data_IF_258020632150
#
_entry.id   IF_258020632150
#
_cell.length_a   1.000
_cell.length_b   1.000
_cell.length_c   1.000
_cell.angle_alpha   90.00
_cell.angle_beta   90.00
_cell.angle_gamma   90.00
#
_symmetry.space_group_name_H-M   'P 1'
#
loop_
_entity.id
_entity.type
_entity.pdbx_description
1 polymer ?
#
# COMPACT_ATOMS: atom_id res chain seq x y z
N UNK A 1 -2.89 -29.05 -64.18
CA UNK A 1 -3.89 -29.71 -63.18
C UNK A 1 -4.21 -29.45 -61.43
N UNK A 2 -5.38 -28.72 -61.20
CA UNK A 2 -5.59 -29.11 -59.89
C UNK A 2 -5.07 -28.19 -58.75
N UNK A 3 -5.50 -27.17 -57.74
CA UNK A 3 -7.14 -26.66 -57.53
C UNK A 3 -6.35 -25.22 -56.95
N UNK A 4 -7.38 -24.22 -56.58
CA UNK A 4 -7.93 -23.50 -55.86
C UNK A 4 -8.12 -23.33 -54.74
N UNK A 5 -7.87 -23.04 -53.50
CA UNK A 5 -8.64 -22.70 -52.44
C UNK A 5 -8.18 -21.57 -51.40
N UNK A 6 -9.28 -20.44 -51.67
CA UNK A 6 -9.93 -20.01 -50.94
C UNK A 6 -9.33 -18.95 -49.32
N UNK A 7 -9.46 -17.45 -49.91
CA UNK A 7 -10.41 -16.85 -49.10
C UNK A 7 -10.05 -17.13 -47.52
N UNK A 8 -9.61 -16.45 -46.68
CA UNK A 8 -9.83 -15.45 -45.78
C UNK A 8 -8.66 -14.89 -44.96
N UNK A 9 -9.07 -13.69 -44.37
CA UNK A 9 -9.02 -12.67 -43.52
C UNK A 9 -8.32 -13.21 -42.44
N UNK A 10 -7.37 -12.69 -41.95
CA UNK A 10 -6.83 -12.56 -40.24
C UNK A 10 -6.48 -11.16 -40.03
N UNK A 11 -6.86 -10.19 -39.73
CA UNK A 11 -6.32 -9.13 -39.22
C UNK A 11 -5.60 -9.46 -38.05
N UNK A 12 -4.56 -9.97 -38.12
CA UNK A 12 -3.36 -9.82 -36.37
C UNK A 12 -3.89 -8.91 -36.10
N UNK A 13 -5.42 -9.25 -34.98
CA UNK A 13 -5.36 -8.54 -33.66
C UNK A 13 -4.22 -8.95 -32.79
N UNK A 14 -3.13 -8.49 -32.57
CA UNK A 14 -2.27 -8.68 -31.87
C UNK A 14 -2.88 -8.35 -30.21
N UNK A 15 -2.62 -9.71 -30.04
CA UNK A 15 -3.03 -10.35 -28.61
C UNK A 15 -2.33 -8.52 -27.51
N UNK A 16 -2.62 -7.66 -27.72
CA UNK A 16 -1.95 -6.94 -26.37
C UNK A 16 -2.20 -8.02 -24.81
N UNK A 17 -1.10 -7.96 -24.29
CA UNK A 17 -1.45 -9.13 -23.01
C UNK A 17 -2.43 -7.96 -22.22
N UNK A 18 -3.34 -8.41 -21.56
CA UNK A 18 -4.28 -7.32 -20.73
C UNK A 18 -3.36 -7.18 -19.89
N UNK A 19 -3.55 -5.60 -19.58
CA UNK A 19 -2.15 -5.45 -18.78
C UNK A 19 -3.54 -5.91 -17.03
N UNK A 20 -2.40 -7.26 -16.98
CA UNK A 20 -3.45 -7.02 -15.22
C UNK A 20 -2.75 -5.65 -14.27
N UNK A 21 -4.19 -5.09 -14.50
CA UNK A 21 -3.85 -4.40 -13.64
C UNK A 21 -4.27 -5.36 -12.31
N UNK A 22 -3.39 -4.90 -11.42
CA UNK A 22 -3.12 -4.84 -10.07
C UNK A 22 -4.51 -5.30 -9.24
N UNK A 23 -5.19 -6.04 -9.60
CA UNK A 23 -6.31 -5.94 -8.53
C UNK A 23 -5.93 -6.07 -6.86
N UNK A 24 -6.79 -5.18 -5.80
CA UNK A 24 -6.20 -5.28 -5.21
C UNK A 24 -6.85 -6.67 -4.46
N UNK A 25 -5.87 -7.21 -3.86
CA UNK A 25 -6.56 -8.84 -3.28
C UNK A 25 -7.76 -8.31 -2.12
N UNK A 26 -8.83 -8.48 -2.25
CA UNK A 26 -9.78 -8.12 -2.10
C UNK A 26 -10.34 -9.15 -1.03
N UNK A 27 -9.45 -9.40 0.42
CA UNK A 27 -9.88 -10.15 1.56
C UNK A 27 -10.49 -9.35 2.46
N UNK A 28 -11.46 -10.24 3.11
CA UNK A 28 -12.05 -10.28 4.02
C UNK A 28 -10.61 -9.37 5.40
N UNK A 29 -9.88 -10.19 5.48
CA UNK A 29 -8.54 -9.54 6.50
C UNK A 29 -8.01 -8.38 5.92
N UNK A 30 -7.70 -8.09 4.45
CA UNK A 30 -7.62 -7.06 4.25
C UNK A 30 -8.56 -5.91 4.39
N UNK A 31 -9.83 -5.69 4.30
CA UNK A 31 -10.82 -5.30 4.42
C UNK A 31 -10.53 -4.47 6.36
N UNK A 32 -10.65 -5.85 7.42
CA UNK A 32 -10.14 -5.32 8.74
C UNK A 32 -8.88 -4.56 8.71
N UNK A 33 -8.24 -4.88 8.13
CA UNK A 33 -6.97 -3.89 8.76
C UNK A 33 -6.37 -2.64 7.78
N UNK A 34 -7.65 -2.19 6.84
CA UNK A 34 -8.16 -1.22 6.16
C UNK A 34 -9.11 -0.68 7.04
N UNK A 35 -9.45 -0.80 8.00
CA UNK A 35 -10.23 -0.17 9.02
C UNK A 35 -10.35 -0.22 10.12
N UNK A 36 -8.98 -1.01 10.73
CA UNK A 36 -8.18 -0.67 11.72
C UNK A 36 -6.95 0.54 11.50
N UNK A 37 -6.62 0.85 10.08
CA UNK A 37 -5.66 1.51 9.75
C UNK A 37 -6.72 2.99 10.08
N UNK A 38 -7.80 2.83 9.56
CA UNK A 38 -8.59 4.53 9.34
C UNK A 38 -8.46 5.08 10.70
N UNK A 39 -8.51 4.26 12.00
CA UNK A 39 -9.05 4.65 13.06
C UNK A 39 -7.46 4.71 13.80
N UNK A 40 -6.66 4.64 13.30
CA UNK A 40 -5.10 4.29 14.22
C UNK A 40 -4.68 5.60 14.51
N UNK A 41 -5.41 6.74 14.40
CA UNK A 41 -4.59 8.12 14.66
C UNK A 41 -4.53 8.66 16.06
N UNK A 42 -5.35 7.78 17.31
CA UNK A 42 -5.35 7.79 18.57
C UNK A 42 -4.42 6.07 18.78
N UNK A 43 -3.79 6.47 20.49
CA UNK A 43 -3.13 5.74 21.11
C UNK A 43 -4.14 3.95 21.17
N UNK A 44 -5.51 4.13 21.29
CA UNK A 44 -6.20 3.20 21.86
C UNK A 44 -6.43 2.58 20.22
N UNK A 45 -6.58 3.62 19.31
CA UNK A 45 -6.92 3.06 17.93
C UNK A 45 -5.36 2.22 16.84
N UNK A 46 -4.43 2.60 17.89
CA UNK A 46 -2.65 2.18 17.30
C UNK A 46 -2.92 0.74 17.72
N UNK A 47 -3.29 0.42 18.83
CA UNK A 47 -3.43 -0.80 19.77
C UNK A 47 -4.45 -1.87 19.25
N UNK A 48 -5.22 -1.43 18.82
CA UNK A 48 -6.28 -2.06 18.09
C UNK A 48 -5.95 -2.61 16.59
N UNK A 49 -5.49 -1.75 16.24
CA UNK A 49 -4.36 -1.72 14.63
C UNK A 49 -3.60 -3.28 15.00
N UNK A 50 -2.78 -2.70 15.90
CA UNK A 50 -1.81 -4.04 15.88
C UNK A 50 -2.54 -5.34 16.29
N UNK A 51 -3.21 -4.86 17.40
CA UNK A 51 -4.00 -6.67 17.71
C UNK A 51 -4.61 -6.93 16.42
N UNK A 52 -5.38 -6.55 15.46
CA UNK A 52 -6.07 -6.89 14.19
C UNK A 52 -4.83 -7.67 13.32
N UNK A 53 -4.05 -7.31 12.86
CA UNK A 53 -3.45 -7.51 12.26
C UNK A 53 -2.64 -8.40 12.97
N UNK A 54 -2.77 -9.83 12.18
CA UNK A 54 -2.47 -10.99 12.21
C UNK A 54 -1.07 -11.19 11.92
N UNK A 55 0.48 -11.75 13.27
CA UNK A 55 1.19 -12.11 12.80
C UNK A 55 1.85 -13.52 12.13
N UNK A 56 1.00 -14.60 11.73
CA UNK A 56 0.74 -15.51 11.04
C UNK A 56 -0.29 -15.60 9.96
N UNK A 57 -0.66 -14.20 9.64
CA UNK A 57 -1.52 -14.69 7.79
C UNK A 57 -0.45 -15.04 7.15
N UNK A 58 -0.65 -15.80 6.19
CA UNK A 58 0.09 -15.83 4.64
C UNK A 58 -0.39 -14.38 3.81
N UNK A 59 -1.07 -13.83 4.41
CA UNK A 59 -1.67 -13.05 3.32
C UNK A 59 -0.39 -12.02 2.59
N UNK A 60 0.08 -11.94 1.41
CA UNK A 60 1.15 -11.02 0.71
C UNK A 60 1.38 -9.62 1.59
N UNK A 61 -0.03 -9.25 1.96
CA UNK A 61 -0.16 -7.48 2.37
C UNK A 61 0.41 -7.89 3.76
N UNK A 62 -0.01 -8.73 4.38
CA UNK A 62 0.15 -8.76 5.94
C UNK A 62 1.49 -8.46 6.86
N UNK A 63 2.51 -8.58 6.27
CA UNK A 63 3.91 -7.74 6.63
C UNK A 63 3.75 -6.51 6.72
N UNK A 64 3.31 -6.19 5.52
CA UNK A 64 3.30 -4.22 5.34
C UNK A 64 2.02 -3.90 6.36
N UNK A 65 0.99 -4.27 6.15
CA UNK A 65 0.64 -3.62 6.68
C UNK A 65 0.88 -4.07 8.94
N UNK A 66 1.28 -4.74 9.35
CA UNK A 66 2.01 -5.09 10.48
C UNK A 66 3.25 -3.84 10.81
N UNK A 67 3.77 -3.74 9.70
CA UNK A 67 5.12 -2.64 9.54
C UNK A 67 4.54 -1.57 10.07
N UNK A 68 3.48 -1.29 9.54
CA UNK A 68 2.82 0.36 9.20
C UNK A 68 2.34 0.35 10.79
N UNK A 69 1.68 -0.40 11.19
CA UNK A 69 0.36 -0.24 12.39
C UNK A 69 1.52 -0.61 14.08
N UNK A 70 3.04 -1.23 13.58
CA UNK A 70 4.16 -0.72 14.73
C UNK A 70 4.71 0.57 14.46
N UNK A 71 4.81 0.81 13.19
CA UNK A 71 5.10 2.37 13.35
C UNK A 71 4.38 3.61 13.88
N UNK A 72 3.19 3.57 13.52
CA UNK A 72 2.65 4.20 14.25
C UNK A 72 2.14 4.37 15.85
N UNK A 73 2.56 2.83 16.13
CA UNK A 73 2.15 2.79 17.61
C UNK A 73 3.35 3.38 18.33
N UNK A 74 4.56 3.21 17.39
CA UNK A 74 5.82 3.64 17.95
C UNK A 74 5.64 5.21 18.31
N UNK A 75 4.58 6.18 17.84
CA UNK A 75 4.15 7.15 18.06
C UNK A 75 3.99 7.66 19.68
N UNK A 76 3.11 6.57 19.90
CA UNK A 76 2.20 7.15 21.55
C UNK A 76 3.04 6.89 22.58
N UNK A 77 3.63 5.55 22.69
CA UNK A 77 4.26 4.57 23.94
C UNK A 77 5.42 4.52 23.79
N UNK A 78 6.57 4.78 25.06
CA UNK A 78 7.97 4.20 25.65
C UNK A 78 8.70 5.38 25.38
N UNK A 79 10.13 4.85 25.61
CA UNK A 79 11.38 5.66 25.50
C UNK A 79 12.08 6.08 24.27
N UNK A 80 12.35 7.09 24.68
CA UNK A 80 13.01 7.67 22.81
C UNK A 80 13.92 6.79 22.39
N UNK A 81 14.84 6.01 23.28
CA UNK A 81 15.62 5.20 22.83
C UNK A 81 15.28 4.02 21.98
N UNK A 82 14.36 3.32 22.84
CA UNK A 82 13.23 2.31 22.10
C UNK A 82 12.32 2.74 21.02
N UNK A 83 12.03 3.75 21.36
CA UNK A 83 10.85 3.86 19.74
C UNK A 83 11.82 4.54 18.43
N UNK A 84 13.18 4.81 18.66
CA UNK A 84 14.28 5.07 17.76
C UNK A 84 14.20 3.81 16.82
N UNK A 85 15.18 2.64 17.91
CA UNK A 85 15.10 1.19 17.68
C UNK A 85 13.91 0.76 16.81
N UNK A 86 12.93 0.41 17.28
CA UNK A 86 11.72 0.00 16.74
C UNK A 86 11.56 0.46 15.55
N UNK A 87 11.32 2.21 15.22
CA UNK A 87 11.11 2.67 14.11
C UNK A 87 11.90 2.24 13.31
N UNK A 88 13.22 2.15 13.36
CA UNK A 88 14.06 1.56 12.55
C UNK A 88 14.42 -0.01 11.49
N UNK A 89 13.72 -0.73 12.65
CA UNK A 89 13.54 -1.92 12.48
C UNK A 89 12.32 -2.01 11.39
N UNK A 90 10.85 -1.53 11.99
CA UNK A 90 9.74 -1.32 11.24
C UNK A 90 10.28 -0.60 9.68
N UNK A 91 10.44 0.49 10.03
CA UNK A 91 10.82 1.44 8.54
C UNK A 91 11.48 0.65 7.70
N UNK A 92 12.94 -0.34 7.82
CA UNK A 92 13.13 -1.10 7.20
C UNK A 92 12.23 -2.45 6.29
N UNK A 93 11.85 -2.66 7.35
CA UNK A 93 10.80 -4.01 6.94
C UNK A 93 9.51 -3.73 5.88
N UNK A 94 8.93 -2.10 6.45
CA UNK A 94 7.68 -1.19 5.10
C UNK A 94 8.95 -1.37 4.01
N UNK A 95 10.06 -0.79 3.69
CA UNK A 95 10.41 -0.31 2.84
C UNK A 95 11.01 -1.80 1.91
N UNK A 96 11.19 -3.15 2.83
CA UNK A 96 11.41 -4.37 1.86
C UNK A 96 10.59 -4.69 1.17
N UNK A 97 9.21 -4.77 1.76
CA UNK A 97 8.02 -4.91 1.46
C UNK A 97 7.53 -4.09 0.06
N UNK A 98 8.17 -2.78 -0.12
CA UNK A 98 8.22 -1.97 -1.32
C UNK A 98 8.85 -2.58 -2.43
N UNK A 99 10.27 -2.64 -1.96
CA UNK A 99 11.27 -2.99 -3.08
C UNK A 99 11.05 -4.98 -3.03
N UNK A 100 9.89 -5.51 -2.58
CA UNK A 100 9.29 -7.41 -2.74
C UNK A 100 8.11 -7.00 -3.62
N UNK A 101 7.39 -6.07 -3.80
CA UNK A 101 6.53 -5.48 -4.73
C UNK A 101 6.17 -3.74 -5.03
N UNK A 102 7.01 -3.72 -5.78
CA UNK A 102 7.11 -1.98 -5.98
C UNK A 102 6.15 -1.17 -6.58
N UNK A 103 5.59 -2.17 -7.10
CA UNK A 103 3.77 -1.67 -8.30
C UNK A 103 3.08 -1.37 -7.23
N UNK A 104 2.99 -2.04 -6.33
CA UNK A 104 1.83 -2.55 -5.56
C UNK A 104 1.34 -0.61 -4.86
N UNK A 105 0.26 -0.33 -5.02
CA UNK A 105 -0.14 0.90 -4.97
C UNK A 105 -0.37 0.88 -2.84
N UNK A 106 -0.92 -0.07 -2.48
CA UNK A 106 -1.40 -0.59 -0.85
C UNK A 106 0.03 -0.19 -0.33
N UNK A 107 1.24 -1.00 -0.16
CA UNK A 107 2.05 -0.94 0.11
C UNK A 107 3.02 -0.04 0.27
N UNK A 108 2.53 0.88 -1.03
CA UNK A 108 3.41 2.17 -1.36
C UNK A 108 2.44 3.24 -0.17
N UNK A 109 0.86 3.24 -0.14
CA UNK A 109 0.17 4.31 0.73
C UNK A 109 1.01 3.90 2.15
N UNK A 110 0.61 2.65 2.84
CA UNK A 110 1.08 2.45 3.73
C UNK A 110 2.37 2.96 4.47
N UNK A 111 3.51 2.97 3.26
CA UNK A 111 4.60 3.82 3.66
C UNK A 111 4.67 5.12 3.45
N UNK A 112 3.97 5.81 2.12
CA UNK A 112 3.69 7.32 2.08
C UNK A 112 2.87 7.94 3.42
N UNK A 113 1.98 7.14 4.26
CA UNK A 113 1.50 7.65 5.50
C UNK A 113 2.32 7.62 6.83
N UNK A 114 3.07 6.64 6.98
CA UNK A 114 4.41 6.47 8.21
C UNK A 114 5.41 7.62 7.42
N UNK A 115 6.04 8.41 6.13
CA UNK A 115 6.78 8.98 5.99
C UNK A 115 6.27 10.79 6.00
N UNK A 116 4.66 10.76 5.94
CA UNK A 116 4.64 12.11 6.37
C UNK A 116 4.81 12.04 7.56
N UNK A 117 4.10 11.61 8.61
CA UNK A 117 4.01 11.61 10.16
C UNK A 117 5.45 11.53 10.64
N UNK A 118 6.40 11.16 9.80
CA UNK A 118 7.67 10.87 10.66
C UNK A 118 8.71 12.22 10.80
N UNK A 119 8.89 12.44 11.94
CA UNK A 119 9.91 13.77 12.54
C UNK A 119 10.98 13.56 11.56
N UNK A 120 11.21 15.16 11.26
CA UNK A 120 12.02 15.37 10.29
C UNK A 120 13.53 15.02 10.76
N UNK A 121 13.85 14.95 11.66
CA UNK A 121 15.16 14.28 12.64
C UNK A 121 15.71 12.98 12.32
N UNK A 122 14.61 12.13 11.75
CA UNK A 122 15.16 10.67 11.27
C UNK A 122 15.17 10.58 9.94
N UNK A 123 15.40 11.84 9.26
CA UNK A 123 15.44 12.01 7.31
C UNK A 123 14.50 10.68 6.96
N UNK A 124 13.26 10.40 7.62
CA UNK A 124 12.75 9.39 6.50
C UNK A 124 12.25 9.63 5.42
N UNK A 125 11.54 11.25 5.10
CA UNK A 125 10.53 11.98 4.14
C UNK A 125 11.16 11.06 3.16
N UNK A 126 12.47 11.21 2.54
CA UNK A 126 12.91 10.12 1.18
C UNK A 126 11.82 9.69 0.28
N UNK A 127 11.76 9.94 -0.55
CA UNK A 127 10.91 9.04 -1.71
C UNK A 127 9.19 9.42 -1.54
N UNK A 128 8.84 9.83 -0.82
CA UNK A 128 7.43 9.97 -0.75
C UNK A 128 6.73 10.44 -1.61
N UNK A 129 7.69 11.29 -2.65
CA UNK A 129 7.23 11.56 -4.36
C UNK A 129 6.46 10.38 -5.07
N UNK A 130 7.62 9.45 -4.63
CA UNK A 130 7.70 8.49 -4.77
C UNK A 130 6.14 7.50 -5.07
N UNK A 131 6.24 7.55 -3.61
CA UNK A 131 4.71 6.80 -3.33
C UNK A 131 3.56 7.56 -3.33
N UNK A 132 3.43 8.58 -3.74
CA UNK A 132 2.52 9.77 -3.78
C UNK A 132 1.95 9.58 -5.37
N UNK A 133 3.35 9.37 -5.96
CA UNK A 133 2.56 8.77 -7.63
C UNK A 133 2.25 7.51 -8.26
N UNK A 134 2.35 6.42 -7.06
CA UNK A 134 2.15 5.08 -6.95
C UNK A 134 0.95 5.00 -6.76
N UNK A 135 0.76 5.75 -5.13
CA UNK A 135 -0.75 5.65 -4.92
C UNK A 135 -1.70 6.45 -5.79
N UNK A 136 -1.39 7.48 -6.50
CA UNK A 136 -2.37 8.37 -7.48
C UNK A 136 -2.72 7.09 -8.71
N UNK A 137 -1.86 6.33 -9.18
CA UNK A 137 -1.83 5.96 -10.38
C UNK A 137 -2.50 4.67 -9.78
N UNK A 138 -2.56 4.15 -8.62
CA UNK A 138 -3.48 3.24 -8.15
C UNK A 138 -4.97 3.51 -7.85
N UNK A 139 -4.84 4.90 -7.38
CA UNK A 139 -6.51 5.45 -7.47
C UNK A 139 -7.14 5.38 -9.25
N UNK A 140 -6.16 6.02 -9.94
CA UNK A 140 -7.24 5.95 -11.22
C UNK A 140 -7.20 4.61 -12.04
N UNK A 141 -6.27 4.02 -11.71
CA UNK A 141 -6.56 2.44 -12.07
C UNK A 141 -7.71 1.53 -11.26
N UNK A 142 -8.09 1.97 -10.66
CA UNK A 142 -9.10 1.54 -9.46
C UNK A 142 -8.76 0.17 -8.65
N UNK A 143 -7.77 0.65 -8.65
CA UNK A 143 -6.63 -0.67 -7.22
C UNK A 143 -7.92 -0.98 -6.14
N UNK A 144 -8.51 0.17 -5.61
CA UNK A 144 -9.16 -0.06 -4.38
C UNK A 144 -10.93 -0.06 -4.75
N UNK A 145 -11.17 0.25 -6.16
CA UNK A 145 -12.62 0.23 -6.61
C UNK A 145 -13.42 -0.63 -6.22
N UNK A 146 -13.31 -1.34 -5.16
CA UNK A 146 -14.31 -2.32 -4.37
C UNK A 146 -14.57 -2.21 -3.13
N UNK A 147 -13.40 -1.47 -3.02
CA UNK A 147 -13.40 -0.98 -1.36
C UNK A 147 -14.06 0.60 -1.60
N UNK A 148 -14.82 0.88 -1.84
CA UNK A 148 -15.19 2.98 -1.73
C UNK A 148 -14.73 3.53 -0.31
N UNK A 149 -14.78 3.01 0.53
CA UNK A 149 -14.80 3.76 1.94
C UNK A 149 -13.11 3.55 1.90
N UNK A 150 -12.24 3.01 1.88
CA UNK A 150 -11.14 3.03 1.76
C UNK A 150 -10.55 3.76 0.80
N UNK A 151 -10.97 3.43 -0.29
CA UNK A 151 -10.55 4.39 -1.63
C UNK A 151 -10.59 5.88 -1.36
N UNK A 152 -11.89 6.58 -0.53
CA UNK A 152 -12.08 7.73 -0.25
C UNK A 152 -11.11 8.40 0.70
N UNK A 153 -10.73 7.08 1.85
CA UNK A 153 -9.77 7.53 2.75
C UNK A 153 -8.24 7.67 2.26
N UNK A 154 -7.84 6.87 1.41
CA UNK A 154 -6.92 6.94 0.26
C UNK A 154 -6.27 8.13 0.10
N UNK A 155 -7.59 8.97 -0.97
CA UNK A 155 -7.53 9.89 -1.59
C UNK A 155 -8.03 10.88 -0.74
N UNK A 156 -8.20 11.25 0.60
CA UNK A 156 -8.30 12.27 1.35
C UNK A 156 -7.20 12.66 1.84
N UNK A 157 -6.40 11.35 2.33
CA UNK A 157 -4.78 11.17 2.93
C UNK A 157 -3.77 11.94 1.93
N UNK A 158 -4.02 11.31 0.30
CA UNK A 158 -2.99 12.11 -0.38
C UNK A 158 -3.48 13.38 -0.83
N UNK A 159 -4.57 14.06 -0.63
CA UNK A 159 -4.96 15.42 -0.62
C UNK A 159 -4.36 16.13 -0.05
N UNK A 160 -4.30 15.43 1.58
CA UNK A 160 -3.43 16.04 2.40
C UNK A 160 -2.09 16.17 3.02
N UNK A 161 -1.69 14.90 2.26
CA UNK A 161 -0.32 15.11 2.55
C UNK A 161 0.49 16.13 1.59
N UNK A 162 1.22 17.23 2.48
CA UNK A 162 1.86 18.30 1.65
C UNK A 162 3.04 17.86 0.67
N UNK A 163 3.52 16.77 1.00
CA UNK A 163 4.42 16.25 0.00
C UNK A 163 4.33 16.24 -0.83
N UNK A 164 3.08 15.41 -1.33
CA UNK A 164 2.39 15.02 -2.52
C UNK A 164 2.47 15.96 -3.80
N UNK A 165 2.91 16.36 -4.39
CA UNK A 165 2.61 17.09 -6.01
C UNK A 165 1.49 17.06 -6.40
#
# INVERSE_FOLDING_TARGET
MRRLCWKMALIGALLMPGEAGAQAPDSAEVSVWREALRNADTEQGSEAYLDVVDRDSDHPLAVAFRASAELISVGYKGNPFSKLRRFRAWSKELDRQVEADSLNPEIRFLRMTVKDQAPRILAYRSGVVSDCVAVRRGLEQGYWRSDPVHRRFVQSVLEATQSCP
#
